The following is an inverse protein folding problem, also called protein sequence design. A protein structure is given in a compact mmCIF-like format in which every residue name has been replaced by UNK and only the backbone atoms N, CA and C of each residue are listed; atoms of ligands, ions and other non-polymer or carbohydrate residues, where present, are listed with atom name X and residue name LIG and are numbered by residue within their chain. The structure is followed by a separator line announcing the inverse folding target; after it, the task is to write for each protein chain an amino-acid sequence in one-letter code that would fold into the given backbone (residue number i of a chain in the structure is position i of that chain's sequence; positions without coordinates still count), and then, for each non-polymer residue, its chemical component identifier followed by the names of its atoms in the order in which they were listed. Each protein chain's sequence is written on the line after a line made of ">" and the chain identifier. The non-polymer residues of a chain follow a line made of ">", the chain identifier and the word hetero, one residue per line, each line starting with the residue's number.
data_IF_617477318323
#
_entry.id   IF_617477318323
#
_cell.length_a   1.000
_cell.length_b   1.000
_cell.length_c   1.000
_cell.angle_alpha   90.00
_cell.angle_beta   90.00
_cell.angle_gamma   90.00
#
_symmetry.space_group_name_H-M   'P 1'
#
loop_
_entity.id
_entity.type
_entity.pdbx_description
1 polymer ?
#
# COMPACT_ATOMS: atom_id res chain seq x y z
N UNK A 1 18.35 18.82 54.26
CA UNK A 1 17.06 19.71 54.33
C UNK A 1 17.06 20.93 53.33
N UNK A 2 16.31 20.26 52.06
CA UNK A 2 14.87 20.87 51.94
C UNK A 2 14.52 21.78 51.18
N UNK A 3 14.40 21.68 49.65
CA UNK A 3 13.53 21.04 48.99
C UNK A 3 12.33 22.29 48.25
N UNK A 4 12.01 21.78 47.01
CA UNK A 4 11.10 22.84 46.56
C UNK A 4 11.44 23.34 44.88
N UNK A 5 11.52 22.56 43.93
CA UNK A 5 10.33 22.00 43.21
C UNK A 5 9.27 23.48 42.28
N UNK A 6 9.66 22.76 41.24
CA UNK A 6 8.75 23.57 39.98
C UNK A 6 8.65 24.62 39.56
N UNK A 7 8.43 25.18 37.99
CA UNK A 7 7.75 24.47 36.99
C UNK A 7 8.07 24.37 35.82
N UNK A 8 7.94 23.32 34.87
CA UNK A 8 8.03 22.80 33.96
C UNK A 8 6.61 23.14 32.42
N UNK A 9 7.38 24.13 31.76
CA UNK A 9 5.98 24.74 31.14
C UNK A 9 5.95 23.84 29.88
N UNK A 10 4.97 22.84 30.15
CA UNK A 10 4.84 21.79 29.10
C UNK A 10 3.79 22.83 28.48
N UNK A 11 4.20 23.28 27.01
CA UNK A 11 3.45 23.30 25.83
C UNK A 11 2.10 22.61 25.38
N UNK A 12 1.18 23.05 26.09
CA UNK A 12 -0.24 22.52 25.85
C UNK A 12 -0.30 22.31 24.17
N UNK A 13 0.25 21.02 23.35
CA UNK A 13 -0.53 21.52 22.03
C UNK A 13 -1.72 21.41 22.12
N UNK A 14 -2.58 22.87 21.37
CA UNK A 14 -3.91 22.48 21.26
C UNK A 14 -4.29 21.61 20.51
N UNK A 15 -5.58 20.27 20.88
CA UNK A 15 -5.97 19.53 20.14
C UNK A 15 -7.62 20.04 19.57
N UNK A 16 -7.19 21.28 18.81
CA UNK A 16 -8.06 21.96 17.83
C UNK A 16 -7.86 20.85 16.30
N UNK A 17 -8.01 19.74 16.51
CA UNK A 17 -8.57 19.52 15.21
C UNK A 17 -9.62 19.04 15.46
N UNK A 18 -10.69 20.28 14.52
CA UNK A 18 -11.91 20.70 14.88
C UNK A 18 -12.52 19.35 13.83
N UNK A 19 -13.46 18.33 14.06
CA UNK A 19 -13.97 17.35 13.30
C UNK A 19 -14.60 17.72 12.23
N UNK A 20 -13.72 18.51 10.88
CA UNK A 20 -14.12 18.19 9.52
C UNK A 20 -14.97 17.10 9.42
N UNK A 21 -16.33 17.77 8.48
CA UNK A 21 -16.90 16.65 8.14
C UNK A 21 -16.30 15.66 6.94
N UNK A 22 -16.19 14.06 7.04
CA UNK A 22 -15.94 13.55 5.81
C UNK A 22 -16.29 13.72 4.66
N UNK A 23 -15.27 14.24 3.91
CA UNK A 23 -15.92 15.07 2.53
C UNK A 23 -16.89 13.91 1.68
N UNK A 24 -17.61 14.18 1.42
CA UNK A 24 -18.54 12.93 0.04
C UNK A 24 -17.75 12.56 -0.40
N UNK A 25 -17.63 11.49 -0.46
CA UNK A 25 -16.70 10.02 -0.86
C UNK A 25 -17.21 10.22 -3.15
N UNK A 26 -16.38 10.48 -3.45
CA UNK A 26 -16.27 10.92 -4.91
C UNK A 26 -16.80 9.58 -5.78
N UNK A 27 -17.41 9.64 -6.66
CA UNK A 27 -17.40 8.49 -7.29
C UNK A 27 -15.91 7.99 -8.30
N UNK A 28 -15.25 6.95 -7.30
CA UNK A 28 -13.98 5.76 -7.93
C UNK A 28 -13.57 6.29 -9.72
N UNK A 29 -14.53 5.42 -9.97
CA UNK A 29 -14.61 5.08 -11.47
C UNK A 29 -14.39 6.40 -12.51
N UNK A 30 -15.10 7.65 -12.23
CA UNK A 30 -15.39 8.83 -13.01
C UNK A 30 -14.08 9.84 -12.57
N UNK A 31 -13.86 9.91 -11.25
CA UNK A 31 -12.78 10.37 -10.88
C UNK A 31 -11.43 9.81 -11.74
N UNK A 32 -11.02 8.24 -11.57
CA UNK A 32 -9.85 7.70 -12.38
C UNK A 32 -10.22 8.28 -13.70
N UNK A 33 -11.59 7.88 -14.46
CA UNK A 33 -11.47 8.24 -15.73
C UNK A 33 -11.58 9.83 -16.47
N UNK A 34 -11.43 10.76 -15.71
CA UNK A 34 -11.39 11.69 -15.73
C UNK A 34 -9.37 12.16 -15.73
N UNK A 35 -9.07 11.46 -14.34
CA UNK A 35 -7.66 11.37 -14.62
C UNK A 35 -6.89 10.97 -16.15
N UNK A 36 -7.30 9.45 -16.10
CA UNK A 36 -6.67 9.05 -16.88
C UNK A 36 -6.86 9.28 -18.17
N UNK A 37 -7.62 10.08 -19.04
CA UNK A 37 -7.96 10.48 -20.17
C UNK A 37 -6.62 11.82 -20.59
N UNK A 38 -6.14 12.33 -19.46
CA UNK A 38 -5.25 13.69 -19.50
C UNK A 38 -4.18 13.18 -19.60
N UNK A 39 -3.56 11.60 -19.40
CA UNK A 39 -2.61 11.48 -20.12
C UNK A 39 -2.29 10.71 -21.07
N UNK A 40 -0.92 10.54 -21.71
CA UNK A 40 -0.51 10.65 -22.89
C UNK A 40 0.14 8.87 -22.68
N UNK A 41 -1.53 8.11 -22.57
CA UNK A 41 -0.86 6.30 -22.22
C UNK A 41 -0.01 5.88 -23.22
N UNK A 42 -0.18 5.79 -24.43
CA UNK A 42 1.04 5.23 -25.53
C UNK A 42 2.29 6.01 -24.84
N UNK A 43 2.86 6.86 -24.61
CA UNK A 43 4.03 7.19 -23.97
C UNK A 43 4.29 6.81 -22.78
N UNK A 44 3.31 6.61 -21.56
CA UNK A 44 3.02 6.00 -20.76
C UNK A 44 4.06 4.59 -20.53
N UNK A 45 2.66 3.69 -21.27
CA UNK A 45 3.35 2.22 -21.66
C UNK A 45 4.55 2.11 -21.91
N UNK A 46 5.55 3.05 -23.17
CA UNK A 46 6.87 2.73 -23.83
C UNK A 46 7.67 3.20 -22.12
N UNK A 47 7.12 3.88 -21.38
CA UNK A 47 8.31 4.64 -20.28
C UNK A 47 8.16 3.33 -19.64
N UNK A 48 7.25 2.52 -19.44
CA UNK A 48 6.46 1.54 -18.40
C UNK A 48 7.69 0.09 -18.92
N UNK A 49 7.55 0.13 -20.71
CA UNK A 49 8.23 -1.21 -20.62
C UNK A 49 9.52 -0.88 -20.60
N UNK A 50 10.26 -0.01 -20.93
CA UNK A 50 11.58 0.76 -21.09
C UNK A 50 12.44 0.42 -19.79
N UNK A 51 11.45 0.85 -18.00
CA UNK A 51 11.73 0.55 -17.43
C UNK A 51 11.66 -0.79 -16.81
N UNK A 52 11.32 -1.75 -17.81
CA UNK A 52 11.09 -2.83 -17.08
C UNK A 52 9.67 -3.45 -16.40
N UNK A 53 8.85 -3.25 -16.66
CA UNK A 53 7.41 -2.89 -16.30
C UNK A 53 7.97 -2.01 -14.62
N UNK A 54 7.88 -0.67 -14.94
CA UNK A 54 8.03 -0.14 -13.65
C UNK A 54 7.56 1.59 -14.27
N UNK A 55 6.36 2.32 -13.75
CA UNK A 55 6.18 3.34 -13.99
C UNK A 55 6.05 4.22 -12.62
N UNK A 56 6.57 5.19 -12.41
CA UNK A 56 6.44 6.61 -11.20
C UNK A 56 5.39 7.68 -11.66
N UNK A 57 4.58 8.25 -11.26
CA UNK A 57 3.85 9.39 -11.71
C UNK A 57 3.69 10.28 -10.42
N UNK A 58 4.20 11.23 -10.17
CA UNK A 58 4.16 12.35 -9.28
C UNK A 58 2.82 12.89 -8.61
N UNK A 59 1.89 13.28 -9.90
CA UNK A 59 0.28 13.30 -9.68
C UNK A 59 -0.22 12.63 -10.80
N UNK A 60 -1.11 11.49 -9.54
CA UNK A 60 -2.32 10.83 -10.81
C UNK A 60 -3.27 10.63 -10.22
N UNK A 61 -4.01 11.21 -8.74
CA UNK A 61 -5.19 11.02 -8.57
C UNK A 61 -5.76 12.40 -8.39
N UNK A 62 -7.22 12.54 -8.82
CA UNK A 62 -7.61 13.86 -8.25
C UNK A 62 -7.85 14.50 -6.82
N UNK A 63 -7.20 15.46 -6.83
CA UNK A 63 -7.96 15.89 -5.35
C UNK A 63 -8.85 15.31 -4.48
N UNK A 64 -9.85 15.28 -5.00
CA UNK A 64 -10.87 14.69 -3.73
C UNK A 64 -10.81 13.33 -3.94
N UNK A 65 -10.29 12.38 -4.71
CA UNK A 65 -9.96 11.23 -4.24
C UNK A 65 -8.91 10.71 -3.24
N UNK A 66 -7.74 11.68 -3.44
CA UNK A 66 -6.31 11.92 -2.57
C UNK A 66 -7.42 12.08 -1.19
N UNK A 67 -7.87 13.85 -0.90
CA UNK A 67 -8.31 14.07 0.05
C UNK A 67 -9.05 12.75 1.11
N UNK A 68 -10.25 12.15 0.18
CA UNK A 68 -10.98 10.95 0.95
C UNK A 68 -10.04 10.18 1.22
N UNK A 69 -8.53 9.31 0.26
CA UNK A 69 -8.03 8.18 0.91
C UNK A 69 -6.84 9.36 2.56
N UNK A 70 -7.02 10.12 2.37
CA UNK A 70 -6.31 10.97 3.60
C UNK A 70 -6.82 10.65 4.79
N UNK A 71 -8.55 11.34 4.52
CA UNK A 71 -9.35 10.86 5.26
C UNK A 71 -9.65 9.38 6.30
N UNK A 72 -9.62 9.13 5.47
CA UNK A 72 -9.73 7.34 5.24
C UNK A 72 -8.85 6.88 6.37
N UNK A 73 -7.57 7.35 6.06
CA UNK A 73 -5.96 6.90 6.54
C UNK A 73 -6.26 7.34 7.55
N UNK A 74 -6.16 8.71 8.07
CA UNK A 74 -6.70 9.46 9.59
C UNK A 74 -8.00 8.71 10.29
N UNK A 75 -8.86 8.38 10.14
CA UNK A 75 -9.91 7.74 10.39
C UNK A 75 -9.54 6.08 11.11
N UNK A 76 -8.60 5.28 10.15
CA UNK A 76 -8.00 4.35 10.30
C UNK A 76 -6.89 3.93 11.60
N UNK A 77 -6.09 5.27 12.55
CA UNK A 77 -5.34 5.09 13.06
C UNK A 77 -5.35 4.45 14.36
N UNK A 78 -6.48 4.28 14.78
CA UNK A 78 -6.39 3.35 16.23
C UNK A 78 -6.84 2.08 15.67
N UNK A 79 -6.93 1.25 14.29
CA UNK A 79 -7.30 0.32 13.79
C UNK A 79 -5.44 -0.14 13.57
N UNK A 80 -4.55 0.33 12.97
CA UNK A 80 -3.52 -0.13 12.69
C UNK A 80 -3.29 -1.18 13.63
N UNK A 81 -2.45 -2.02 13.36
CA UNK A 81 -1.36 -3.21 13.77
C UNK A 81 -0.60 -3.47 13.28
N UNK A 82 0.63 -3.26 14.39
CA UNK A 82 2.08 -3.17 14.55
C UNK A 82 2.87 -4.20 14.24
N UNK A 83 3.81 -4.65 13.27
CA UNK A 83 4.36 -5.22 12.93
C UNK A 83 6.00 -5.32 13.37
N UNK A 84 6.51 -6.15 14.00
CA UNK A 84 8.20 -5.72 13.53
C UNK A 84 8.79 -7.17 13.45
N UNK A 85 9.82 -7.29 12.46
CA UNK A 85 10.69 -8.77 11.79
C UNK A 85 12.18 -8.02 11.88
N UNK A 86 13.06 -8.12 13.15
CA UNK A 86 14.11 -7.88 13.30
C UNK A 86 14.94 -8.24 11.86
N UNK A 87 15.29 -6.38 12.15
CA UNK A 87 16.58 -6.35 10.64
C UNK A 87 15.74 -6.29 9.18
N UNK A 88 14.62 -6.40 9.29
CA UNK A 88 13.61 -6.51 7.73
C UNK A 88 12.71 -5.66 7.79
N UNK A 89 11.42 -5.24 8.69
CA UNK A 89 10.45 -4.84 9.03
C UNK A 89 10.04 -3.98 10.29
N UNK A 90 9.85 -2.80 10.43
CA UNK A 90 8.95 -2.48 11.49
C UNK A 90 7.87 -1.49 11.06
N UNK A 91 6.80 -1.52 11.17
CA UNK A 91 5.52 -0.29 10.99
C UNK A 91 4.43 -1.27 11.43
N UNK A 92 3.87 -0.33 10.95
CA UNK A 92 1.98 -0.39 10.86
C UNK A 92 1.22 -0.67 9.66
N UNK A 93 0.11 -1.69 9.96
CA UNK A 93 -0.97 -1.85 8.95
C UNK A 93 -2.14 -1.84 9.16
N UNK A 94 -3.54 -1.17 8.62
CA UNK A 94 -4.16 -1.93 8.15
C UNK A 94 -4.62 -2.84 7.34
N UNK A 95 -5.51 -3.87 7.36
CA UNK A 95 -5.47 -4.93 6.27
C UNK A 95 -6.65 -4.36 5.75
N UNK A 96 -6.53 -5.48 4.50
CA UNK A 96 -8.37 -5.31 4.17
C UNK A 96 -9.42 -5.44 4.62
N UNK A 97 -9.44 -6.49 5.49
CA UNK A 97 -10.37 -6.38 6.36
C UNK A 97 -11.14 -5.31 6.81
N UNK A 98 -10.31 -4.91 7.36
CA UNK A 98 -10.57 -3.44 8.58
C UNK A 98 -10.99 -2.50 7.57
N UNK A 99 -10.25 -1.94 6.58
CA UNK A 99 -10.76 -1.22 5.04
C UNK A 99 -11.67 -1.41 4.82
N UNK A 100 -12.79 -2.98 4.48
CA UNK A 100 -13.74 -3.04 4.07
C UNK A 100 -15.19 -2.72 4.82
N UNK A 101 -14.82 -2.63 6.05
CA UNK A 101 -15.97 -2.09 7.20
C UNK A 101 -15.73 -1.07 7.23
N UNK A 102 -14.23 -0.39 7.60
CA UNK A 102 -14.32 1.50 7.83
C UNK A 102 -13.95 2.52 6.86
N UNK A 103 -13.62 1.77 5.53
CA UNK A 103 -13.05 3.05 4.51
C UNK A 103 -13.37 2.21 3.35
N UNK A 104 -14.61 1.56 2.58
CA UNK A 104 -15.11 1.11 2.19
C UNK A 104 -14.92 1.89 0.39
N UNK A 105 -14.63 2.93 0.56
CA UNK A 105 -14.43 4.08 -0.90
C UNK A 105 -13.05 3.23 -1.68
N UNK A 106 -12.04 3.05 -0.36
CA UNK A 106 -10.72 2.28 -0.45
C UNK A 106 -11.00 0.98 -1.55
N UNK A 107 -11.68 0.23 -1.27
CA UNK A 107 -12.40 -1.10 -1.39
C UNK A 107 -13.04 -0.81 -2.68
N UNK A 108 -14.31 0.12 -3.44
CA UNK A 108 -14.36 0.85 -4.54
C UNK A 108 -13.31 1.89 -5.26
N UNK A 109 -12.61 1.82 -4.87
CA UNK A 109 -10.86 2.39 -5.71
C UNK A 109 -10.35 0.90 -6.36
N UNK A 110 -10.25 0.25 -5.39
CA UNK A 110 -9.58 -1.04 -6.32
C UNK A 110 -10.53 -1.64 -6.92
N UNK A 111 -11.74 -1.87 -7.32
CA UNK A 111 -12.44 -2.19 -7.69
C UNK A 111 -12.57 -1.34 -8.99
N UNK A 112 -12.08 -0.48 -9.56
CA UNK A 112 -12.56 0.47 -10.40
C UNK A 112 -12.00 -0.04 -11.69
N UNK A 113 -13.03 -0.10 -12.48
CA UNK A 113 -13.05 -0.59 -13.79
C UNK A 113 -11.88 -0.33 -14.80
N UNK A 114 -12.00 2.07 -14.24
CA UNK A 114 -11.35 3.04 -15.35
C UNK A 114 -10.07 2.88 -14.95
N UNK A 115 -10.17 2.26 -13.49
CA UNK A 115 -8.30 1.95 -12.90
C UNK A 115 -7.62 0.81 -13.58
N UNK A 116 -8.18 -0.51 -13.22
CA UNK A 116 -8.04 -1.83 -13.75
C UNK A 116 -7.89 -1.30 -15.36
N UNK A 117 -8.85 -0.97 -16.18
CA UNK A 117 -8.39 -0.99 -17.26
C UNK A 117 -7.27 0.02 -18.04
N UNK A 118 -7.02 0.94 -17.05
CA UNK A 118 -5.93 1.93 -17.75
C UNK A 118 -4.77 1.17 -16.77
N UNK A 119 -4.43 0.24 -16.24
CA UNK A 119 -3.52 -0.96 -16.10
C UNK A 119 -3.28 -1.29 -16.53
N UNK A 120 -4.33 -2.29 -17.36
CA UNK A 120 -4.25 -3.03 -18.58
C UNK A 120 -3.18 -2.51 -19.83
N UNK A 121 -3.71 -1.16 -20.21
CA UNK A 121 -3.26 -0.34 -21.24
C UNK A 121 -1.80 -0.59 -21.10
N UNK A 122 -1.11 -0.25 -19.67
CA UNK A 122 -0.06 0.32 -19.42
C UNK A 122 0.94 -0.81 -19.50
N UNK A 123 0.37 -2.25 -18.67
CA UNK A 123 1.03 -3.34 -18.92
C UNK A 123 0.90 -4.42 -20.13
N UNK A 124 0.00 -4.28 -20.90
CA UNK A 124 -0.27 -4.96 -21.66
C UNK A 124 -1.22 -6.44 -21.59
N UNK A 125 -1.35 -6.50 -20.27
CA UNK A 125 -1.72 -8.09 -19.65
C UNK A 125 -3.23 -7.48 -18.98
N UNK A 126 -3.60 -8.84 -19.24
CA UNK A 126 -5.27 -8.79 -18.65
C UNK A 126 -4.88 -9.08 -16.62
N UNK A 127 -5.46 -7.90 -16.30
CA UNK A 127 -5.45 -7.91 -14.82
C UNK A 127 -6.87 -8.04 -14.06
N UNK A 128 -6.87 -8.94 -13.10
CA UNK A 128 -7.71 -9.75 -11.94
C UNK A 128 -7.70 -8.59 -11.06
N UNK A 129 -8.56 -8.75 -10.46
CA UNK A 129 -8.66 -8.60 -8.97
C UNK A 129 -7.93 -9.45 -8.34
N UNK A 130 -7.52 -9.89 -7.06
CA UNK A 130 -6.52 -10.97 -5.87
C UNK A 130 -8.01 -11.42 -5.55
N UNK A 131 -7.78 -12.56 -5.12
CA UNK A 131 -8.85 -13.65 -4.54
C UNK A 131 -9.76 -12.92 -3.46
N UNK A 132 -10.82 -13.13 -3.45
CA UNK A 132 -11.53 -12.04 -2.15
C UNK A 132 -10.89 -13.10 -0.50
N UNK A 133 -10.18 -14.11 -0.53
CA UNK A 133 -9.26 -14.41 0.75
C UNK A 133 -7.83 -13.87 0.70
N UNK A 134 -7.48 -13.30 -0.34
CA UNK A 134 -5.83 -12.57 -0.21
C UNK A 134 -6.39 -11.37 0.62
N UNK A 135 -5.42 -11.81 2.05
CA UNK A 135 -5.13 -10.33 2.52
C UNK A 135 -4.68 -8.88 2.27
N UNK A 136 -3.47 -9.34 1.14
CA UNK A 136 -2.96 -8.59 -0.06
C UNK A 136 -3.90 -7.95 -0.86
N UNK A 137 -4.51 -7.94 -1.20
CA UNK A 137 -5.11 -7.76 -2.31
C UNK A 137 -5.32 -6.33 -1.70
N UNK A 138 -5.45 -5.63 -1.20
CA UNK A 138 -4.57 -4.21 -0.56
C UNK A 138 -4.80 -3.99 0.92
N UNK A 139 -3.98 -3.14 0.97
CA UNK A 139 -4.33 -2.76 2.62
C UNK A 139 -3.03 -1.08 2.62
N UNK A 140 -3.00 -0.67 4.08
CA UNK A 140 -2.51 0.79 4.29
C UNK A 140 -1.26 0.43 5.25
N UNK A 141 -0.15 0.87 5.00
CA UNK A 141 0.99 0.91 5.67
C UNK A 141 1.39 2.28 6.81
N UNK A 142 1.57 2.42 7.32
CA UNK A 142 1.80 3.19 8.24
C UNK A 142 3.37 3.56 8.65
N UNK A 143 3.89 4.48 8.59
CA UNK A 143 5.31 4.48 9.24
C UNK A 143 5.39 5.68 10.06
N UNK A 144 5.18 5.94 11.10
CA UNK A 144 4.67 6.81 12.39
C UNK A 144 5.38 6.47 13.37
N UNK A 145 6.62 5.72 13.80
CA UNK A 145 7.87 5.64 14.29
C UNK A 145 8.73 5.77 14.03
N UNK A 146 9.79 6.25 14.58
CA UNK A 146 11.61 6.59 14.36
C UNK A 146 11.86 5.06 13.83
N UNK A 147 12.67 5.13 12.53
CA UNK A 147 12.90 3.71 12.29
C UNK A 147 11.58 2.65 11.55
N UNK A 148 10.89 2.94 11.62
CA UNK A 148 9.69 2.05 10.73
C UNK A 148 10.38 2.23 8.95
N UNK A 149 10.13 1.03 8.21
CA UNK A 149 10.82 0.33 7.20
C UNK A 149 10.55 -0.63 6.95
N UNK A 150 10.74 -1.21 5.36
CA UNK A 150 10.88 -2.42 4.95
C UNK A 150 12.03 -2.29 4.11
N UNK A 151 12.87 -3.51 4.49
CA UNK A 151 13.76 -3.78 4.06
C UNK A 151 13.72 -3.97 2.52
N UNK A 152 14.89 -4.85 1.68
CA UNK A 152 14.61 -5.12 0.33
C UNK A 152 13.83 -6.27 0.67
N UNK A 153 12.30 -6.02 -0.80
CA UNK A 153 11.95 -7.47 -1.49
C UNK A 153 11.68 -7.30 -2.49
N UNK A 154 11.03 -8.35 -3.58
CA UNK A 154 10.77 -8.44 -4.22
C UNK A 154 8.62 -8.70 -3.72
N UNK A 155 8.10 -7.97 -4.61
CA UNK A 155 6.60 -8.83 -4.19
C UNK A 155 5.96 -9.76 -5.23
N UNK A 156 6.67 -10.75 -4.97
CA UNK A 156 6.34 -11.88 -5.54
C UNK A 156 5.20 -12.49 -5.67
N UNK A 157 4.46 -13.18 -7.02
CA UNK A 157 3.38 -13.67 -7.32
C UNK A 157 3.18 -14.93 -6.28
N UNK A 158 2.24 -15.04 -5.23
CA UNK A 158 1.83 -16.66 -5.04
C UNK A 158 0.65 -17.12 -6.12
N UNK A 159 0.33 -16.83 -6.99
CA UNK A 159 -0.24 -17.17 -8.30
C UNK A 159 0.25 -17.84 -9.72
N UNK A 160 -0.59 -18.41 -10.04
CA UNK A 160 0.33 -18.53 -11.16
C UNK A 160 0.42 -17.91 -12.43
N UNK A 161 -0.27 -16.73 -12.41
CA UNK A 161 0.01 -15.62 -12.58
C UNK A 161 1.20 -14.54 -12.13
N UNK A 162 0.84 -13.44 -13.26
CA UNK A 162 2.19 -12.32 -12.54
C UNK A 162 1.68 -11.55 -11.42
N UNK A 163 1.84 -10.84 -10.63
CA UNK A 163 1.02 -9.88 -9.13
C UNK A 163 1.75 -8.44 -10.05
N UNK A 164 0.74 -7.76 -10.18
CA UNK A 164 0.95 -6.42 -10.13
C UNK A 164 1.09 -5.58 -9.00
N UNK A 165 1.95 -5.07 -8.47
CA UNK A 165 1.87 -4.04 -7.32
C UNK A 165 1.47 -2.15 -7.97
N UNK A 166 0.28 -1.90 -7.29
CA UNK A 166 0.53 -0.19 -7.28
C UNK A 166 0.12 0.62 -6.07
N UNK A 167 1.32 1.30 -6.03
CA UNK A 167 1.66 1.93 -4.40
C UNK A 167 0.93 3.37 -5.05
N UNK A 168 0.08 4.05 -4.04
CA UNK A 168 -0.74 5.53 -3.93
C UNK A 168 -0.02 5.95 -2.36
N UNK A 169 0.60 7.01 -2.63
CA UNK A 169 0.93 8.43 -1.48
C UNK A 169 -0.64 8.73 -1.13
N UNK A 170 0.06 7.98 0.43
CA UNK A 170 -1.76 9.21 0.79
C UNK A 170 -1.46 10.21 1.76
N UNK A 171 -0.25 9.70 3.05
CA UNK A 171 0.13 11.02 3.71
C UNK A 171 1.58 10.85 3.58
N UNK A 172 2.52 11.81 3.28
CA UNK A 172 4.28 11.81 3.30
C UNK A 172 4.59 13.05 3.70
N UNK A 173 4.73 13.19 4.91
CA UNK A 173 4.87 14.22 5.61
C UNK A 173 6.83 13.38 6.55
N UNK A 174 7.44 12.86 5.73
CA UNK A 174 8.91 11.84 6.03
C UNK A 174 9.43 12.34 4.87
N UNK A 175 10.60 11.86 5.72
CA UNK A 175 11.90 11.90 4.67
C UNK A 175 11.89 10.49 4.18
N UNK A 176 10.98 9.61 4.15
CA UNK A 176 11.19 8.28 3.59
C UNK A 176 11.24 8.42 2.06
N UNK A 177 11.71 7.60 1.43
CA UNK A 177 11.74 7.35 0.40
C UNK A 177 11.44 5.63 -0.25
N UNK A 178 10.70 5.68 -1.69
CA UNK A 178 11.10 4.52 -1.90
C UNK A 178 12.43 4.09 -3.08
N UNK A 179 13.17 3.20 -2.13
CA UNK A 179 14.22 2.66 -2.82
C UNK A 179 13.88 1.70 -3.77
N UNK A 180 14.89 1.86 -5.19
CA UNK A 180 14.56 0.48 -6.06
C UNK A 180 15.29 0.48 -6.94
N UNK A 181 15.57 -1.27 -7.41
CA UNK A 181 16.68 -0.84 -8.46
C UNK A 181 15.67 -1.69 -9.77
N UNK A 182 15.68 -1.00 -10.39
CA UNK A 182 15.26 -1.76 -11.97
C UNK A 182 16.02 -2.66 -12.55
N UNK A 183 15.66 -3.40 -13.45
CA UNK A 183 16.35 -4.37 -14.35
C UNK A 183 17.33 -5.86 -13.52
N UNK A 184 16.68 -5.68 -12.37
CA UNK A 184 17.38 -6.79 -11.35
C UNK A 184 17.36 -8.33 -11.69
N UNK A 185 16.18 -8.39 -12.82
CA UNK A 185 15.76 -10.30 -13.38
C UNK A 185 15.99 -9.84 -14.85
N UNK A 186 16.83 -9.04 -15.51
CA UNK A 186 17.34 -8.95 -16.78
C UNK A 186 18.65 -9.02 -16.85
N UNK A 187 19.18 -10.07 -17.33
CA UNK A 187 20.65 -10.51 -17.63
C UNK A 187 21.50 -9.45 -18.77
N UNK A 188 20.42 -9.19 -19.69
CA UNK A 188 20.73 -8.29 -20.30
C UNK A 188 21.13 -6.99 -20.39
N UNK A 189 20.47 -6.28 -19.29
CA UNK A 189 20.64 -4.90 -18.94
C UNK A 189 21.33 -4.51 -17.06
N UNK A 190 22.34 -3.79 -16.89
CA UNK A 190 22.29 -3.52 -15.66
C UNK A 190 21.52 -3.17 -14.81
N UNK A 191 21.61 -3.58 -13.58
CA UNK A 191 21.30 -2.71 -12.66
C UNK A 191 20.57 -1.03 -12.71
N UNK A 192 19.48 -0.69 -12.57
CA UNK A 192 19.37 0.82 -11.80
C UNK A 192 19.14 0.91 -10.88
N UNK A 193 19.38 1.80 -10.22
CA UNK A 193 18.82 2.25 -8.59
C UNK A 193 18.01 3.62 -9.20
N UNK A 194 17.44 3.68 -8.11
CA UNK A 194 16.06 4.68 -8.07
C UNK A 194 15.58 4.62 -7.09
N UNK A 195 15.37 6.20 -6.92
CA UNK A 195 14.65 6.79 -5.47
C UNK A 195 13.77 7.73 -5.33
N UNK A 196 12.33 7.47 -4.76
CA UNK A 196 11.11 8.61 -5.55
C UNK A 196 11.06 8.44 -3.77
N UNK A 197 10.37 9.83 -3.95
CA UNK A 197 9.25 10.29 -2.58
C UNK A 197 7.70 10.17 -3.71
N UNK A 198 6.87 9.77 -3.03
CA UNK A 198 5.34 9.20 -3.48
C UNK A 198 4.80 10.46 -2.52
N UNK A 199 4.15 11.65 -2.70
CA UNK A 199 3.28 12.36 -2.43
C UNK A 199 2.19 11.91 -2.30
N UNK A 200 1.16 12.92 -1.71
CA UNK A 200 -0.23 12.20 -1.88
C UNK A 200 -1.26 12.39 -3.07
N UNK A 201 -1.18 11.16 -4.04
CA UNK A 201 -2.04 11.47 -4.84
C UNK A 201 -1.09 10.82 -5.86
N UNK A 202 0.04 10.65 -5.62
CA UNK A 202 1.31 9.91 -6.61
C UNK A 202 1.16 8.35 -6.82
N UNK A 203 1.26 8.04 -7.55
CA UNK A 203 1.51 6.73 -7.99
C UNK A 203 2.86 5.64 -8.25
N UNK A 204 3.24 4.07 -7.66
CA UNK A 204 3.91 3.82 -8.52
C UNK A 204 3.74 2.33 -8.93
N UNK A 205 3.57 2.15 -10.35
CA UNK A 205 3.29 0.88 -10.94
C UNK A 205 3.90 -0.34 -11.46
N UNK A 206 4.70 -1.32 -10.69
CA UNK A 206 5.27 -2.64 -11.04
C UNK A 206 5.03 -3.57 -11.21
N UNK A 207 5.68 -4.75 -11.92
CA UNK A 207 5.34 -5.83 -12.01
C UNK A 207 6.20 -6.63 -10.69
N UNK A 208 5.66 -7.12 -9.67
CA UNK A 208 6.04 -7.75 -7.87
C UNK A 208 7.29 -8.77 -8.63
N UNK A 209 7.48 -9.53 -9.29
CA UNK A 209 8.41 -10.11 -9.84
C UNK A 209 10.11 -9.66 -10.07
N UNK A 210 9.77 -8.20 -10.67
CA UNK A 210 10.73 -7.60 -11.49
C UNK A 210 11.78 -6.43 -10.33
N UNK A 211 10.57 -5.74 -9.51
CA UNK A 211 11.09 -4.78 -9.21
C UNK A 211 11.38 -5.26 -7.43
N UNK A 212 12.96 -5.00 -7.45
CA UNK A 212 13.68 -4.82 -6.02
C UNK A 212 13.39 -3.65 -5.24
N UNK A 213 12.64 -3.69 -3.98
CA UNK A 213 12.26 -2.58 -3.82
C UNK A 213 12.40 -2.33 -2.20
N UNK A 214 12.17 -1.24 -1.76
CA UNK A 214 12.28 -1.00 -0.08
C UNK A 214 11.80 0.43 0.29
N UNK A 215 11.59 0.95 1.55
CA UNK A 215 11.37 1.96 1.71
C UNK A 215 11.77 2.30 3.05
N UNK A 216 12.68 3.72 3.03
CA UNK A 216 14.27 3.96 3.79
C UNK A 216 13.42 4.53 5.09
N UNK A 217 14.33 3.73 6.38
CA UNK A 217 13.67 4.33 7.56
C UNK A 217 13.33 5.79 7.64
N UNK A 218 11.83 5.78 8.66
CA UNK A 218 11.49 7.07 9.38
C UNK A 218 11.87 7.82 10.28
N UNK A 219 12.18 8.79 10.31
CA UNK A 219 12.92 9.80 11.11
C UNK A 219 11.97 9.85 12.21
N UNK A 220 12.29 10.61 13.55
CA UNK A 220 11.42 10.86 14.34
C UNK A 220 10.35 11.84 14.01
N UNK A 221 9.16 11.79 14.86
CA UNK A 221 7.97 12.68 14.38
C UNK A 221 7.74 12.90 12.97
N UNK A 222 8.18 11.46 12.24
CA UNK A 222 7.62 11.83 10.45
C UNK A 222 6.15 10.49 10.36
N UNK A 223 5.73 10.88 9.60
CA UNK A 223 4.32 10.06 9.48
C UNK A 223 4.49 9.50 7.37
N UNK A 224 4.69 8.39 7.04
CA UNK A 224 4.34 8.33 6.02
C UNK A 224 3.23 7.15 6.28
N UNK A 225 1.88 7.00 4.99
CA UNK A 225 0.87 6.29 4.54
C UNK A 225 0.78 5.73 3.42
N UNK A 226 1.01 5.04 2.86
CA UNK A 226 1.02 4.22 1.86
C UNK A 226 -0.34 3.39 1.38
N UNK A 227 -1.10 3.04 0.77
CA UNK A 227 -1.96 2.20 -0.15
C UNK A 227 -1.59 1.74 -0.87
N UNK A 228 -1.70 0.16 -0.44
CA UNK A 228 -0.86 -0.77 -1.83
C UNK A 228 -2.32 -1.26 -2.55
N UNK A 229 -2.14 -1.65 -3.26
CA UNK A 229 -3.17 -2.89 -4.32
C UNK A 229 -2.83 -3.81 -5.32
N UNK A 230 -3.14 -4.49 -5.34
CA UNK A 230 -2.67 -6.25 -5.61
C UNK A 230 -3.66 -6.59 -6.96
N UNK A 231 -2.98 -6.74 -8.37
CA UNK A 231 -3.54 -7.04 -9.23
C UNK A 231 -3.30 -8.24 -9.83
N UNK A 232 -3.67 -9.40 -10.18
CA UNK A 232 -3.53 -10.65 -11.12
C UNK A 232 -3.29 -11.12 -12.20
N UNK A 233 -2.57 -11.60 -13.02
CA UNK A 233 -3.03 -11.61 -14.30
C UNK A 233 -3.34 -13.81 -14.41
N UNK A 234 -3.21 -14.08 -13.45
CA UNK A 234 -4.00 -15.31 -12.86
C UNK A 234 -4.03 -15.77 -11.95
N UNK A 235 -5.69 -16.08 -11.08
CA UNK A 235 -5.84 -15.75 -9.66
C UNK A 235 -5.58 -17.14 -9.44
N UNK A 236 -5.64 -18.21 -10.06
CA UNK A 236 -5.75 -19.43 -9.69
C UNK A 236 -3.80 -19.96 -8.96
N UNK A 237 -4.33 -20.88 -7.86
CA UNK A 237 -3.16 -21.42 -6.61
C UNK A 237 -3.12 -22.83 -6.96
N UNK A 238 -2.30 -23.47 -7.29
CA UNK A 238 -1.80 -24.83 -7.09
C UNK A 238 -1.97 -25.21 -5.39
N UNK A 239 -2.96 -26.14 -5.52
CA UNK A 239 -3.55 -26.77 -3.96
C UNK A 239 -2.59 -26.69 -3.33
N UNK A 240 -1.51 -27.12 -3.43
CA UNK A 240 -0.53 -27.55 -2.26
C UNK A 240 0.38 -26.35 -2.16
N UNK A 241 0.59 -25.24 -2.80
CA UNK A 241 0.98 -23.63 -2.55
C UNK A 241 -0.13 -23.24 -1.62
N UNK A 242 -1.20 -23.44 -1.73
CA UNK A 242 -2.44 -22.34 -0.92
C UNK A 242 -2.32 -22.85 0.75
N UNK A 243 -1.47 -24.10 0.95
CA UNK A 243 -1.61 -23.99 2.62
C UNK A 243 -0.55 -23.75 2.96
N UNK A 244 0.81 -23.76 2.20
CA UNK A 244 1.94 -23.38 3.22
C UNK A 244 2.08 -21.45 3.06
N UNK A 245 1.42 -20.53 1.70
CA UNK A 245 1.75 -19.13 1.63
C UNK A 245 0.55 -18.69 2.82
N UNK A 246 -0.68 -19.17 2.81
CA UNK A 246 -1.71 -18.57 4.06
C UNK A 246 -1.27 -18.45 5.56
N UNK A 247 -0.38 -19.69 5.66
CA UNK A 247 0.15 -19.75 7.52
C UNK A 247 1.44 -18.48 7.46
N UNK A 248 2.30 -18.65 6.56
CA UNK A 248 3.77 -18.03 6.22
C UNK A 248 3.36 -16.52 6.28
N UNK A 249 2.43 -15.67 5.61
CA UNK A 249 1.82 -14.95 5.35
C UNK A 249 1.39 -13.84 6.24
N UNK A 250 0.05 -14.87 6.91
CA UNK A 250 -0.44 -13.85 7.77
C UNK A 250 0.09 -13.77 9.56
N UNK A 251 1.05 -14.81 9.20
CA UNK A 251 1.92 -14.36 10.40
C UNK A 251 3.28 -13.24 10.02
N UNK A 252 3.93 -13.46 9.10
CA UNK A 252 4.65 -12.68 8.86
C UNK A 252 4.44 -11.19 8.68
N UNK A 253 3.15 -10.74 8.37
CA UNK A 253 2.61 -9.36 8.03
C UNK A 253 1.45 -8.91 9.26
N UNK A 254 0.40 -10.18 9.93
CA UNK A 254 -0.39 -9.31 11.03
C UNK A 254 -0.75 -9.95 11.84
N UNK A 255 0.82 -10.39 12.35
CA UNK A 255 0.77 -11.43 13.59
C UNK A 255 0.41 -12.03 13.91
N UNK A 256 0.28 -13.34 14.84
CA UNK A 256 -0.69 -14.66 14.95
C UNK A 256 -1.84 -14.14 15.77
N UNK A 257 -1.99 -13.02 16.29
CA UNK A 257 -2.93 -13.00 16.70
C UNK A 257 -4.30 -13.27 15.55
N UNK A 258 -4.52 -12.08 14.57
CA UNK A 258 -5.46 -12.10 13.63
C UNK A 258 -5.88 -13.37 12.61
N UNK A 259 -4.20 -14.45 12.50
CA UNK A 259 -4.90 -15.58 11.87
C UNK A 259 -5.23 -16.75 13.00
N UNK A 260 -5.65 -16.73 14.17
CA UNK A 260 -6.30 -17.23 15.50
C UNK A 260 -7.62 -17.11 15.71
N UNK A 261 -7.96 -15.36 15.24
CA UNK A 261 -9.26 -15.29 15.30
C UNK A 261 -9.58 -15.43 13.84
N UNK A 262 -9.22 -15.74 12.79
CA UNK A 262 -9.96 -16.12 11.58
C UNK A 262 -10.09 -17.28 11.72
N UNK A 263 -9.24 -18.32 11.97
CA UNK A 263 -9.63 -19.65 11.99
C UNK A 263 -10.65 -20.25 13.77
N UNK A 264 -10.61 -19.43 14.75
CA UNK A 264 -12.21 -19.73 15.49
C UNK A 264 -12.86 -18.98 14.49
N UNK A 265 -13.62 -18.09 13.85
CA UNK A 265 -14.69 -18.09 13.54
C UNK A 265 -14.85 -18.83 12.22
N UNK A 266 -14.07 -19.40 11.18
CA UNK A 266 -14.28 -20.19 10.27
C UNK A 266 -14.72 -21.82 11.21
N UNK A 267 -14.20 -21.88 12.04
CA UNK A 267 -14.83 -23.54 13.09
C UNK A 267 -16.16 -23.10 13.69
N UNK A 268 -16.67 -21.95 14.03
CA UNK A 268 -18.01 -21.58 14.24
C UNK A 268 -19.13 -21.41 13.31
N UNK A 269 -18.89 -21.32 11.93
CA UNK A 269 -19.70 -21.88 10.92
C UNK A 269 -19.70 -23.05 10.20
N UNK A 270 -19.25 -23.85 11.00
CA UNK A 270 -19.20 -25.20 10.90
C UNK A 270 -19.55 -26.27 12.05
N UNK A 271 -20.31 -25.74 12.88
CA UNK A 271 -20.89 -26.14 13.51
C UNK A 271 -22.53 -26.59 13.86
#
# INVERSE_FOLDING_TARGET
>A
MSTHAEDDVIAAVSADAASAAAPAAPNADRAVANRTRTFDTPRLRKDFAAQDAFLYLEDFLAPEVTAQLIHSARALLDEVNRNYLPGHKQGGSVSRHTIDRLAPFIAELYRSKELIGWLEQLSGDKLQVSPLDDPHAYALYYYTRAGDHIGWHYDTSYYDGRRYTLLLGVIDDSSCRLDYELHTRNPDMPDQPGSVQIPPGGLVFFDGDKLRHRVTPAGANEMRVSLTFEYVTDPNMRPWRRLISNMKDAIAYFGFRQVFRQLAARGKDRA
#
